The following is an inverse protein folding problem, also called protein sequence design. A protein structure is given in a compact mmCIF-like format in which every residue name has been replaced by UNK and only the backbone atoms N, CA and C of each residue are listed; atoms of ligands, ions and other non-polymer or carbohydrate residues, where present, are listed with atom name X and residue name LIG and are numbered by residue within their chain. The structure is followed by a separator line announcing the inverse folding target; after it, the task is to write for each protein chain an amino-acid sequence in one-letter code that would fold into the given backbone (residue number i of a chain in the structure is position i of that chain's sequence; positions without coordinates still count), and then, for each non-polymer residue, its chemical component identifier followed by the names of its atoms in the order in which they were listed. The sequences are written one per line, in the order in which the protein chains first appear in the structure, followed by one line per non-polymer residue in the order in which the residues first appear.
data_IF_623563615088
#
_entry.id   IF_623563615088
#
_cell.length_a   1.000
_cell.length_b   1.000
_cell.length_c   1.000
_cell.angle_alpha   90.00
_cell.angle_beta   90.00
_cell.angle_gamma   90.00
#
_symmetry.space_group_name_H-M   'P 1'
#
loop_
_entity.id
_entity.type
_entity.pdbx_description
1 polymer ?
#
# COMPACT_ATOMS: atom_id res chain seq x y z
N UNK A 1 -12.21 3.06 -12.08
CA UNK A 1 -11.13 3.63 -11.27
C UNK A 1 -9.91 2.80 -10.68
N UNK A 2 -9.00 3.69 -11.17
CA UNK A 2 -7.42 3.17 -10.56
C UNK A 2 -6.99 3.36 -9.43
N UNK A 3 -6.08 3.11 -8.40
CA UNK A 3 -5.57 3.08 -7.75
C UNK A 3 -4.19 3.51 -7.76
N UNK A 4 -3.95 4.89 -7.50
CA UNK A 4 -2.00 4.80 -7.76
C UNK A 4 -1.63 5.25 -6.62
N UNK A 5 -0.23 4.21 -6.21
CA UNK A 5 0.30 4.00 -5.38
C UNK A 5 2.07 4.55 -5.41
N UNK A 6 2.06 5.62 -4.74
CA UNK A 6 3.15 5.95 -5.36
C UNK A 6 4.79 6.33 -3.75
N UNK A 7 5.56 5.51 -4.29
CA UNK A 7 6.17 5.85 -2.97
C UNK A 7 7.76 7.13 -3.19
N UNK A 8 7.76 7.30 -2.73
CA UNK A 8 8.39 8.64 -2.78
C UNK A 8 9.65 8.44 -1.73
N UNK A 9 10.99 8.72 -2.15
CA UNK A 9 12.21 8.62 -1.50
C UNK A 9 13.36 9.90 -1.16
N UNK A 10 13.00 9.60 -0.11
CA UNK A 10 13.55 10.88 0.88
C UNK A 10 15.28 11.10 0.52
N UNK A 11 15.97 12.24 0.40
CA UNK A 11 17.45 12.12 0.56
C UNK A 11 17.67 11.00 1.91
N UNK A 12 17.33 11.02 2.77
CA UNK A 12 18.17 10.04 3.93
C UNK A 12 17.27 8.55 3.57
N UNK A 13 17.09 8.57 2.87
CA UNK A 13 16.75 7.05 2.54
C UNK A 13 15.30 6.40 2.53
N UNK A 14 14.62 7.48 3.57
CA UNK A 14 12.77 6.69 4.22
C UNK A 14 12.36 6.86 3.01
N UNK A 15 11.50 6.00 3.18
CA UNK A 15 10.29 5.52 1.86
C UNK A 15 9.21 6.09 2.57
N UNK A 16 8.37 7.47 1.81
CA UNK A 16 7.24 7.21 2.22
C UNK A 16 5.85 6.88 0.99
N UNK A 17 5.10 6.08 1.53
CA UNK A 17 4.30 5.69 0.54
C UNK A 17 2.46 6.39 0.58
N UNK A 18 1.86 6.81 -0.46
CA UNK A 18 0.87 7.28 -0.62
C UNK A 18 -0.20 6.46 -1.29
N UNK A 19 -1.18 6.47 -1.24
CA UNK A 19 -2.24 5.95 -1.88
C UNK A 19 -3.29 7.25 -2.08
N UNK A 20 -3.52 7.21 -3.63
CA UNK A 20 -3.88 8.17 -4.43
C UNK A 20 -3.73 9.81 -3.70
N UNK A 21 -2.75 10.01 -3.48
CA UNK A 21 -1.96 11.21 -3.08
C UNK A 21 -2.36 11.22 -1.81
N UNK A 22 -2.46 10.60 -1.07
CA UNK A 22 -2.55 10.75 0.68
C UNK A 22 -2.13 9.53 1.34
N UNK A 23 -0.77 10.33 2.04
CA UNK A 23 0.20 9.42 3.06
C UNK A 23 -0.26 8.46 4.06
N UNK A 24 0.04 7.24 3.62
CA UNK A 24 -0.28 6.05 4.26
C UNK A 24 0.74 6.17 5.82
N UNK A 25 0.34 6.40 7.06
CA UNK A 25 0.75 6.35 8.06
C UNK A 25 1.09 4.65 8.86
N UNK A 26 2.16 5.20 9.67
CA UNK A 26 2.46 3.31 10.24
C UNK A 26 2.81 2.09 9.10
N UNK A 27 3.20 2.15 7.43
CA UNK A 27 3.65 1.03 7.21
C UNK A 27 4.97 0.67 7.23
N UNK A 28 4.96 -0.34 7.48
CA UNK A 28 6.71 -1.08 7.84
C UNK A 28 7.25 -1.48 6.65
N UNK A 29 5.84 -2.44 6.21
CA UNK A 29 6.54 -2.99 4.60
C UNK A 29 5.94 -2.84 3.35
N UNK A 30 6.30 -2.89 2.08
CA UNK A 30 5.61 -2.72 1.67
C UNK A 30 6.28 -3.70 0.41
N UNK A 31 4.92 -4.98 -0.31
CA UNK A 31 5.80 -5.69 -1.21
C UNK A 31 4.67 -5.35 -2.53
N UNK A 32 5.74 -5.45 -3.94
CA UNK A 32 4.93 -4.95 -5.18
C UNK A 32 5.35 -6.32 -6.12
N UNK A 33 4.22 -6.98 -6.34
CA UNK A 33 4.45 -8.08 -7.82
C UNK A 33 3.88 -8.32 -8.55
N UNK A 34 4.12 -8.72 -9.30
CA UNK A 34 3.12 -9.47 -10.99
C UNK A 34 2.60 -10.11 -11.13
N UNK A 35 1.56 -10.60 -11.47
CA UNK A 35 0.77 -12.05 -11.78
C UNK A 35 0.63 -12.06 -13.11
N UNK A 36 1.24 -12.83 -14.37
CA UNK A 36 1.01 -13.02 -15.34
C UNK A 36 0.03 -14.70 -15.68
N UNK A 37 -0.97 -14.60 -15.88
CA UNK A 37 -1.83 -15.43 -16.43
C UNK A 37 -2.51 -15.29 -17.72
N UNK A 38 -4.11 -15.61 -17.19
CA UNK A 38 -4.95 -15.09 -18.63
C UNK A 38 -5.48 -13.81 -18.27
N UNK A 39 -5.15 -13.27 -17.05
CA UNK A 39 -5.24 -11.28 -16.88
C UNK A 39 -3.85 -10.62 -15.96
N UNK A 40 -3.48 -9.99 -16.57
CA UNK A 40 -1.90 -9.47 -15.82
C UNK A 40 -2.90 -8.71 -14.17
N UNK A 41 -2.14 -9.02 -13.84
CA UNK A 41 -2.78 -8.25 -12.02
C UNK A 41 -1.38 -7.63 -12.14
N UNK A 42 -1.33 -6.39 -10.83
CA UNK A 42 0.06 -5.81 -10.31
C UNK A 42 -0.81 -5.85 -8.64
N UNK A 43 0.10 -6.69 -7.92
CA UNK A 43 -0.54 -6.51 -6.48
C UNK A 43 0.82 -5.77 -5.72
N UNK A 44 -0.25 -5.13 -5.00
CA UNK A 44 0.30 -4.38 -4.05
C UNK A 44 -0.10 -4.81 -2.36
N UNK A 45 0.85 -5.08 -1.54
CA UNK A 45 0.67 -5.39 0.01
C UNK A 45 1.18 -4.33 1.04
N UNK A 46 0.43 -4.49 1.91
CA UNK A 46 0.70 -3.26 2.60
C UNK A 46 0.74 -4.24 4.02
N UNK A 47 2.22 -3.80 4.88
CA UNK A 47 1.46 -4.20 6.35
C UNK A 47 2.13 -3.21 7.01
N UNK A 48 1.27 -2.92 8.32
CA UNK A 48 0.93 -1.51 9.51
C UNK A 48 1.81 -2.10 10.51
N UNK A 49 2.40 -1.83 11.30
CA UNK A 49 2.89 -2.29 12.42
C UNK A 49 2.02 -1.35 13.69
N UNK A 50 1.26 -1.91 14.67
CA UNK A 50 0.49 -1.63 16.03
C UNK A 50 -0.60 -0.69 15.53
N UNK A 51 -1.23 -1.83 14.78
CA UNK A 51 -2.60 -1.29 14.16
C UNK A 51 -3.72 -1.96 15.11
N UNK A 52 -4.96 -1.17 15.48
CA UNK A 52 -5.90 -1.50 15.79
C UNK A 52 -6.90 -1.63 14.72
N UNK A 53 -7.51 -3.07 14.82
CA UNK A 53 -8.50 -3.95 14.10
C UNK A 53 -9.47 -3.64 14.28
N UNK A 54 -10.38 -2.59 13.88
CA UNK A 54 -12.08 -2.13 14.23
C UNK A 54 -13.35 -2.95 12.62
N UNK A 55 -13.46 -4.30 13.05
CA UNK A 55 -14.66 -4.63 12.20
C UNK A 55 -15.97 -4.09 12.04
N UNK A 56 -16.44 -3.20 11.28
CA UNK A 56 -17.81 -2.73 11.50
C UNK A 56 -18.85 -3.50 10.36
N UNK A 57 -19.82 -4.21 10.87
CA UNK A 57 -20.97 -4.52 9.94
C UNK A 57 -22.00 -3.95 9.75
N UNK A 58 -22.08 -2.56 8.29
CA UNK A 58 -22.97 -1.83 8.16
C UNK A 58 -24.06 -2.22 7.46
N UNK A 59 -24.32 -3.88 7.45
CA UNK A 59 -25.98 -3.99 6.60
C UNK A 59 -25.99 -5.49 7.80
#
# INVERSE_FOLDING_TARGET
MKNKITIERRKDGVLVPKLNGEILKGVKNIKIYYSYGETKEEIVELTFENSEIEIIDID
#
